data_IF_180629747145
#
_entry.id   IF_180629747145
#
_cell.length_a   1.000
_cell.length_b   1.000
_cell.length_c   1.000
_cell.angle_alpha   90.00
_cell.angle_beta   90.00
_cell.angle_gamma   90.00
#
_symmetry.space_group_name_H-M   'P 1'
#
loop_
_entity.id
_entity.type
_entity.pdbx_description
1 polymer ?
#
# COMPACT_ATOMS: atom_id res chain seq x y z
N UNK A 1 7.15 -5.92 12.37
CA UNK A 1 7.25 -5.24 12.95
C UNK A 1 7.12 -3.72 12.91
N UNK A 2 6.26 -2.84 13.75
CA UNK A 2 6.18 -1.53 13.38
C UNK A 2 6.71 -1.12 15.18
N UNK A 3 7.88 -0.60 15.00
CA UNK A 3 8.45 -0.01 16.19
C UNK A 3 8.14 2.01 16.28
N UNK A 4 7.11 2.39 17.15
CA UNK A 4 6.68 3.71 17.68
C UNK A 4 7.91 4.59 18.14
N UNK A 5 7.51 5.42 18.31
CA UNK A 5 8.54 6.52 19.14
C UNK A 5 8.18 6.25 20.66
N UNK A 6 9.09 6.33 21.51
CA UNK A 6 8.44 6.45 22.82
C UNK A 6 7.44 7.12 23.35
N UNK A 7 7.21 8.46 22.89
CA UNK A 7 5.90 9.70 22.93
C UNK A 7 4.76 9.13 22.29
N UNK A 8 4.74 7.39 21.35
CA UNK A 8 3.98 7.20 20.50
C UNK A 8 3.80 8.30 19.37
N UNK A 9 2.87 7.87 18.38
CA UNK A 9 2.11 8.43 17.48
C UNK A 9 0.90 8.94 17.70
N UNK A 10 0.95 10.44 16.73
CA UNK A 10 -0.50 10.95 16.23
C UNK A 10 -1.57 10.09 16.63
N UNK A 11 -2.20 9.98 16.99
CA UNK A 11 -4.12 9.49 16.89
C UNK A 11 -4.30 10.28 15.72
N UNK A 12 -4.86 8.67 15.17
CA UNK A 12 -5.77 8.93 13.90
C UNK A 12 -6.89 8.16 14.09
N UNK A 13 -7.74 8.25 13.28
CA UNK A 13 -9.74 7.68 13.53
C UNK A 13 -9.16 5.98 13.19
N UNK A 14 -8.54 5.87 12.07
CA UNK A 14 -8.36 4.11 11.42
C UNK A 14 -6.58 4.15 11.31
N UNK A 15 -6.09 2.93 11.46
CA UNK A 15 -4.25 2.49 11.16
C UNK A 15 -4.76 1.14 10.53
N UNK A 16 -3.73 1.16 9.48
CA UNK A 16 -4.07 -0.15 8.18
C UNK A 16 -2.25 -0.53 8.21
N UNK A 17 -1.99 -1.91 8.07
CA UNK A 17 -0.63 -2.44 7.71
C UNK A 17 -0.89 -3.26 6.70
N UNK A 18 -0.17 -3.20 5.38
CA UNK A 18 -0.04 -3.53 4.18
C UNK A 18 1.18 -3.66 3.84
N UNK A 19 1.56 -5.43 3.40
CA UNK A 19 2.41 -6.11 2.99
C UNK A 19 2.67 -6.15 1.46
N UNK A 20 3.04 -5.60 0.80
CA UNK A 20 3.26 -5.64 -0.62
C UNK A 20 4.22 -7.18 -0.89
N UNK A 21 3.93 -8.43 -1.62
CA UNK A 21 5.01 -9.35 -1.70
C UNK A 21 4.87 -9.79 -2.57
N UNK A 22 5.88 -10.16 -3.25
CA UNK A 22 5.84 -10.76 -5.07
C UNK A 22 5.96 -12.74 -4.61
N UNK A 23 5.33 -13.15 -5.52
CA UNK A 23 4.91 -14.57 -5.57
C UNK A 23 5.60 -15.16 -6.84
N UNK A 24 6.19 -16.34 -6.71
CA UNK A 24 6.90 -17.13 -8.19
C UNK A 24 6.52 -18.36 -7.34
N UNK A 25 5.72 -18.57 -8.36
CA UNK A 25 4.73 -19.98 -8.26
C UNK A 25 5.56 -21.36 -9.04
N UNK A 26 5.93 -22.30 -8.13
CA UNK A 26 6.31 -23.59 -8.99
C UNK A 26 4.83 -24.98 -9.22
N UNK A 27 4.65 -25.96 -9.86
CA UNK A 27 4.21 -26.67 -9.95
C UNK A 27 2.71 -26.85 -9.15
N UNK A 28 1.62 -27.10 -9.38
CA UNK A 28 0.89 -27.18 -8.17
C UNK A 28 1.32 -28.24 -6.93
N UNK A 29 0.84 -27.89 -5.58
CA UNK A 29 1.22 -28.60 -4.67
C UNK A 29 2.86 -28.51 -4.24
N UNK A 30 3.74 -27.90 -4.94
CA UNK A 30 4.97 -27.64 -5.10
C UNK A 30 5.38 -26.18 -4.01
N UNK A 31 6.53 -26.20 -3.73
CA UNK A 31 7.36 -25.00 -3.27
C UNK A 31 7.47 -23.58 -4.07
N UNK A 32 7.06 -22.64 -4.05
CA UNK A 32 7.55 -21.69 -4.73
C UNK A 32 9.08 -21.75 -5.97
N UNK A 33 8.79 -20.82 -6.79
CA UNK A 33 10.39 -21.48 -7.57
C UNK A 33 11.34 -20.21 -7.81
N UNK A 34 12.16 -20.40 -6.79
CA UNK A 34 13.71 -19.55 -6.56
C UNK A 34 14.11 -19.34 -7.65
N UNK A 35 14.28 -20.33 -8.51
CA UNK A 35 15.05 -20.01 -9.75
C UNK A 35 14.17 -19.33 -11.42
N UNK A 36 12.93 -18.98 -10.69
CA UNK A 36 12.23 -17.60 -10.97
C UNK A 36 12.60 -16.58 -10.59
N UNK A 37 12.49 -15.92 -9.00
CA UNK A 37 12.60 -15.04 -8.24
C UNK A 37 13.91 -14.89 -8.53
N UNK A 38 15.18 -15.54 -9.08
CA UNK A 38 16.76 -15.49 -8.98
C UNK A 38 16.69 -15.08 -10.49
N UNK A 39 15.88 -15.12 -11.39
CA UNK A 39 16.35 -14.75 -12.52
C UNK A 39 16.60 -13.37 -12.56
N UNK A 40 17.20 -13.15 -14.01
CA UNK A 40 18.10 -11.23 -14.29
C UNK A 40 16.89 -10.33 -14.48
N UNK A 41 15.82 -11.25 -14.75
CA UNK A 41 14.37 -10.35 -15.00
C UNK A 41 13.26 -10.99 -14.76
N UNK A 42 13.48 -11.09 -13.17
CA UNK A 42 12.46 -11.49 -12.72
C UNK A 42 10.97 -10.84 -12.79
N UNK A 43 9.77 -12.22 -12.80
CA UNK A 43 8.39 -11.71 -13.08
C UNK A 43 7.47 -12.54 -12.19
N UNK A 44 7.09 -11.90 -11.04
CA UNK A 44 6.53 -12.85 -10.64
C UNK A 44 4.80 -13.09 -11.07
N UNK A 45 4.33 -14.13 -10.30
CA UNK A 45 3.21 -14.57 -10.98
C UNK A 45 2.02 -13.38 -10.14
N UNK A 46 2.31 -13.47 -9.08
CA UNK A 46 1.70 -12.60 -8.44
C UNK A 46 2.53 -11.22 -7.50
N UNK A 47 1.56 -10.24 -7.69
CA UNK A 47 2.06 -9.22 -6.36
C UNK A 47 0.84 -8.75 -6.07
N UNK A 48 0.98 -9.37 -4.39
CA UNK A 48 -0.46 -9.38 -3.61
C UNK A 48 0.49 -8.26 -2.52
N UNK A 49 -1.24 -7.57 -1.97
CA UNK A 49 -1.33 -7.25 -0.98
C UNK A 49 -2.01 -8.07 0.43
N UNK A 50 -1.19 -8.52 1.44
CA UNK A 50 -0.84 -9.07 2.53
C UNK A 50 -1.43 -10.80 2.48
N UNK A 51 -1.22 -11.28 1.16
CA UNK A 51 -0.69 -12.50 0.33
C UNK A 51 -1.89 -12.92 -0.17
N UNK A 52 -2.72 -12.22 -0.50
CA UNK A 52 -4.91 -12.61 -1.11
C UNK A 52 -4.69 -11.89 -1.93
N UNK A 53 -4.83 -12.59 -3.46
CA UNK A 53 -4.95 -11.77 -4.05
C UNK A 53 -6.45 -11.12 -4.36
N UNK A 54 -6.60 -9.84 -4.92
CA UNK A 54 -7.55 -9.04 -5.00
C UNK A 54 -8.16 -8.66 -3.81
N UNK A 55 -8.17 -9.31 -2.32
CA UNK A 55 -8.85 -9.24 -1.65
C UNK A 55 -9.37 -8.46 -1.10
N UNK A 56 -8.89 -6.72 -1.31
CA UNK A 56 -9.35 -5.74 -0.55
C UNK A 56 -9.71 -5.04 -2.34
N UNK A 57 -9.78 -5.05 -3.51
CA UNK A 57 -10.79 -5.44 -4.29
C UNK A 57 -12.10 -5.49 -4.19
N UNK A 58 -12.36 -7.33 -3.78
CA UNK A 58 -13.33 -7.41 -3.62
C UNK A 58 -13.97 -7.17 -2.22
N UNK A 59 -13.13 -7.00 -1.10
CA UNK A 59 -13.53 -6.53 0.24
C UNK A 59 -12.85 -5.24 0.48
N UNK A 60 -13.45 -4.34 -0.26
CA UNK A 60 -12.53 -2.59 0.15
C UNK A 60 -12.45 -2.50 1.44
N UNK A 61 -11.52 -1.59 1.91
CA UNK A 61 -11.23 -1.20 3.29
C UNK A 61 -11.87 -0.10 3.66
N UNK A 62 -12.96 -0.49 4.90
CA UNK A 62 -14.36 0.93 4.85
C UNK A 62 -13.29 2.05 5.97
N UNK A 63 -13.25 3.08 5.34
CA UNK A 63 -12.72 4.60 6.05
C UNK A 63 -14.02 5.23 5.96
N UNK A 64 -14.18 6.39 7.03
CA UNK A 64 -15.15 7.48 6.92
C UNK A 64 -14.59 8.66 6.27
N UNK A 65 -15.46 9.53 5.20
CA UNK A 65 -14.97 10.67 4.91
C UNK A 65 -14.44 11.62 5.91
N UNK A 66 -13.57 12.13 5.68
CA UNK A 66 -12.56 13.10 6.68
C UNK A 66 -11.72 12.70 7.81
N UNK A 67 -12.16 11.39 7.99
CA UNK A 67 -11.38 10.12 8.69
C UNK A 67 -9.95 10.34 8.80
N UNK A 68 -9.03 11.20 9.45
CA UNK A 68 -7.75 10.38 9.34
C UNK A 68 -7.26 8.95 9.70
N UNK A 69 -6.52 8.44 8.77
CA UNK A 69 -6.29 7.23 8.09
C UNK A 69 -4.41 7.29 7.90
N UNK A 70 -4.29 6.38 9.00
CA UNK A 70 -2.55 5.95 9.18
C UNK A 70 -2.29 4.78 7.88
N UNK A 71 -1.32 4.47 7.77
CA UNK A 71 -1.20 3.33 6.55
C UNK A 71 0.11 3.07 6.86
N UNK A 72 0.44 1.94 7.29
CA UNK A 72 1.81 0.93 7.22
C UNK A 72 2.14 0.58 6.01
N UNK A 73 3.09 0.99 5.29
CA UNK A 73 3.18 -0.03 3.75
C UNK A 73 4.66 -0.70 4.25
N UNK A 74 4.81 -1.93 4.01
CA UNK A 74 5.81 -2.39 3.22
C UNK A 74 5.97 -3.15 2.14
N UNK A 75 7.32 -3.00 0.97
CA UNK A 75 7.28 -3.88 0.41
C UNK A 75 8.24 -4.59 0.91
N UNK A 76 7.79 -6.13 0.84
CA UNK A 76 8.98 -7.44 1.45
C UNK A 76 9.58 -7.72 0.36
N UNK A 77 9.00 -7.19 -1.18
CA UNK A 77 9.81 -7.50 -2.53
C UNK A 77 9.87 -9.29 -2.73
N UNK A 78 10.54 -10.02 -3.75
CA UNK A 78 11.82 -9.17 -3.24
C UNK A 78 13.01 -8.84 -4.42
N UNK A 79 11.86 -8.52 -5.33
CA UNK A 79 12.63 -7.64 -6.37
C UNK A 79 12.40 -6.63 -7.04
N UNK A 80 11.12 -6.14 -6.98
CA UNK A 80 10.86 -4.95 -7.48
C UNK A 80 10.47 -3.95 -6.66
N UNK A 81 10.69 -3.09 -7.13
CA UNK A 81 9.95 -1.61 -5.99
C UNK A 81 8.46 -1.43 -6.93
N UNK A 82 8.20 -0.59 -5.40
CA UNK A 82 6.80 -0.53 -5.10
C UNK A 82 6.66 1.26 -5.20
N UNK A 83 5.93 2.08 -6.00
CA UNK A 83 5.29 3.00 -5.87
C UNK A 83 4.17 3.32 -5.29
N UNK A 84 3.95 3.35 -4.41
CA UNK A 84 2.84 2.85 -3.26
C UNK A 84 2.31 4.33 -3.50
N UNK A 85 0.82 4.05 -3.91
CA UNK A 85 -0.32 5.07 -4.68
C UNK A 85 -1.79 4.90 -3.91
N UNK A 86 -2.09 5.85 -3.40
CA UNK A 86 -3.91 5.40 -3.51
C UNK A 86 -4.71 6.58 -4.06
N UNK A 87 -4.81 6.42 -5.18
CA UNK A 87 -5.87 7.36 -6.45
C UNK A 87 -6.67 8.28 -5.60
N UNK A 88 -6.62 9.82 -6.01
CA UNK A 88 -7.58 10.50 -5.66
C UNK A 88 -7.69 11.01 -3.70
N UNK A 89 -6.13 10.76 -3.49
CA UNK A 89 -5.28 11.45 -2.20
C UNK A 89 -4.49 12.19 -2.45
N UNK A 90 -3.81 12.68 -1.63
CA UNK A 90 -2.53 13.70 -0.97
C UNK A 90 -1.69 12.69 0.35
N UNK A 91 -1.39 12.29 0.32
CA UNK A 91 -0.65 11.56 1.46
C UNK A 91 0.15 13.15 1.66
N UNK A 92 -0.35 13.76 3.33
CA UNK A 92 0.20 14.85 4.37
C UNK A 92 1.16 14.49 5.36
N UNK A 93 0.86 13.38 5.67
CA UNK A 93 2.46 12.56 6.24
C UNK A 93 2.78 11.33 5.41
N UNK A 94 4.48 11.55 5.32
CA UNK A 94 5.14 10.37 4.81
C UNK A 94 6.23 10.74 5.60
N UNK A 95 6.70 9.12 6.25
CA UNK A 95 7.56 8.60 6.77
C UNK A 95 7.93 7.48 6.46
N UNK A 96 9.33 7.65 6.14
CA UNK A 96 10.21 6.68 5.27
C UNK A 96 11.22 6.17 6.06
N UNK A 97 11.49 4.39 6.51
CA UNK A 97 12.90 4.37 7.44
C UNK A 97 12.63 5.11 8.82
N UNK A 98 11.86 5.64 9.02
CA UNK A 98 11.75 6.30 10.06
C UNK A 98 12.31 7.54 9.99
N UNK A 99 12.36 8.38 8.70
CA UNK A 99 12.62 9.13 8.14
C UNK A 99 11.54 10.68 8.29
N UNK A 100 10.88 11.57 8.83
CA UNK A 100 9.79 12.15 8.04
C UNK A 100 10.30 12.85 6.52
N UNK A 101 9.86 12.89 5.13
CA UNK A 101 9.63 13.06 4.13
C UNK A 101 8.31 14.18 4.24
N UNK A 102 7.45 14.19 4.35
CA UNK A 102 6.78 15.17 4.20
C UNK A 102 5.94 15.05 6.12
N UNK A 103 6.09 16.43 6.68
CA UNK A 103 5.92 16.06 7.94
C UNK A 103 4.59 16.90 8.94
N UNK A 104 3.90 16.63 8.06
CA UNK A 104 2.52 16.87 8.17
C UNK A 104 1.75 17.50 7.92
N UNK A 105 0.48 17.99 7.41
CA UNK A 105 -0.16 19.23 6.53
C UNK A 105 -0.60 20.11 7.51
N UNK A 106 0.11 21.10 6.75
CA UNK A 106 0.06 22.81 6.71
C UNK A 106 -0.67 23.23 5.70
N UNK A 107 -1.30 22.86 4.60
CA UNK A 107 -1.99 22.86 3.76
C UNK A 107 -0.91 23.35 2.32
N UNK A 108 0.23 23.05 2.61
CA UNK A 108 1.23 23.03 1.62
C UNK A 108 2.36 22.25 1.35
N UNK A 109 1.95 21.22 1.65
CA UNK A 109 2.95 19.48 1.15
C UNK A 109 1.97 18.57 1.01
N UNK A 110 2.61 17.82 0.96
CA UNK A 110 1.83 16.70 0.37
C UNK A 110 2.62 15.86 -0.84
N UNK A 111 2.43 14.42 -0.81
CA UNK A 111 2.71 12.89 -1.69
C UNK A 111 2.01 12.43 -2.26
N UNK A 112 1.85 11.96 -3.25
CA UNK A 112 0.65 11.21 -3.81
C UNK A 112 1.24 9.78 -4.18
N UNK A 113 2.36 9.54 -3.94
CA UNK A 113 2.94 8.39 -3.92
C UNK A 113 4.32 8.05 -2.70
N UNK A 114 4.44 6.82 -2.45
CA UNK A 114 6.11 6.75 -1.88
C UNK A 114 6.84 5.45 -2.39
N UNK A 115 8.11 5.83 -2.79
CA UNK A 115 8.76 4.64 -3.77
C UNK A 115 9.45 3.84 -2.56
N UNK A 116 9.39 2.31 -2.33
CA UNK A 116 9.30 1.34 -1.99
C UNK A 116 10.43 0.77 -2.39
N UNK A 117 11.87 0.15 -2.12
CA UNK A 117 12.61 -0.61 -2.93
C UNK A 117 12.35 -1.98 -1.76
N UNK A 118 12.06 -2.97 -2.28
CA UNK A 118 12.37 -4.25 -1.67
C UNK A 118 13.10 -4.22 -0.22
N UNK A 119 12.15 -4.68 0.75
CA UNK A 119 12.36 -4.64 2.37
C UNK A 119 12.81 -2.98 3.17
N UNK A 120 11.81 -1.90 2.21
CA UNK A 120 11.57 -0.81 2.41
C UNK A 120 9.96 -0.68 3.02
N UNK A 121 10.26 0.24 3.98
CA UNK A 121 8.56 0.70 4.58
C UNK A 121 8.46 2.17 4.56
N UNK A 122 7.10 2.83 4.72
CA UNK A 122 6.54 3.62 5.14
C UNK A 122 5.63 3.59 5.94
N UNK A 123 5.23 4.91 6.37
CA UNK A 123 4.20 5.01 6.98
C UNK A 123 3.47 6.34 6.53
N UNK A 124 1.92 6.27 6.08
CA UNK A 124 1.43 7.65 5.45
C UNK A 124 0.02 7.99 6.25
N UNK A 125 -0.04 8.70 6.52
CA UNK A 125 -1.35 9.52 6.59
C UNK A 125 -2.35 10.57 5.82
N UNK A 126 -3.47 10.30 5.57
CA UNK A 126 -4.41 10.79 4.69
C UNK A 126 -5.78 11.27 5.32
N UNK A 127 -6.43 11.64 4.65
CA UNK A 127 -7.80 11.94 4.01
C UNK A 127 -8.58 11.61 2.97
N UNK A 128 -9.52 11.28 3.14
CA UNK A 128 -10.50 11.59 1.51
C UNK A 128 -11.65 12.44 2.33
N UNK A 129 -11.93 13.60 0.97
CA UNK A 129 -12.10 14.66 0.66
C UNK A 129 -13.91 14.17 1.05
N UNK A 130 -14.00 13.29 -0.12
CA UNK A 130 -15.69 12.83 -0.61
C UNK A 130 -16.21 11.23 -0.20
N UNK A 131 -16.81 10.86 -0.13
CA UNK A 131 -17.58 9.35 -0.18
C UNK A 131 -17.03 9.35 -1.57
N UNK A 132 -16.72 7.64 -1.64
CA UNK A 132 -16.68 7.30 -2.57
C UNK A 132 -15.33 6.09 -2.85
N UNK A 133 -14.68 5.49 -3.73
CA UNK A 133 -13.83 4.20 -3.98
C UNK A 133 -12.45 4.98 -4.54
N UNK A 134 -11.42 4.28 -3.39
CA UNK A 134 -9.78 5.06 -3.58
C UNK A 134 -9.19 3.89 -3.63
N UNK A 135 -8.65 3.66 -5.24
CA UNK A 135 -7.67 2.47 -5.57
C UNK A 135 -6.29 2.90 -4.79
N UNK A 136 -6.03 1.52 -4.09
CA UNK A 136 -4.93 1.29 -3.42
C UNK A 136 -3.56 0.86 -4.59
N UNK A 137 -2.64 1.16 -5.26
CA UNK A 137 -2.00 0.26 -6.05
C UNK A 137 -0.18 0.50 -6.07
N UNK A 138 0.34 -0.63 -6.52
CA UNK A 138 1.68 0.20 -6.70
C UNK A 138 1.77 0.79 -8.50
N UNK A 139 2.38 1.77 -8.86
CA UNK A 139 2.83 2.25 -10.02
C UNK A 139 3.58 1.56 -10.66
N UNK A 140 4.06 0.48 -9.99
CA UNK A 140 4.79 -0.54 -11.20
C UNK A 140 3.06 -1.04 -12.28
N UNK A 141 2.91 -0.41 -12.53
CA UNK A 141 1.40 -0.19 -13.22
C UNK A 141 0.75 -2.54 -13.55
N UNK A 142 2.06 -2.50 -14.24
CA UNK A 142 1.94 -3.88 -15.06
C UNK A 142 1.77 -5.22 -13.73
N UNK A 143 1.88 -5.07 -12.34
CA UNK A 143 1.49 -5.83 -11.26
C UNK A 143 0.24 -5.42 -11.08
N UNK A 144 -1.04 -4.39 -11.25
CA UNK A 144 -1.58 -4.03 -10.91
C UNK A 144 -3.11 -5.14 -11.05
N UNK A 145 -3.08 -6.39 -12.91
CA UNK A 145 -3.28 -6.94 -13.14
C UNK A 145 -3.18 -8.03 -12.01
N UNK A 146 -1.91 -8.39 -11.62
CA UNK A 146 -1.16 -9.36 -10.73
C UNK A 146 -1.93 -9.34 -9.50
N UNK A 147 -2.88 -8.46 -9.42
CA UNK A 147 -3.68 -8.67 -7.72
C UNK A 147 -2.76 -7.29 -6.66
N UNK A 148 -1.87 -6.28 -7.88
CA UNK A 148 -1.48 -5.24 -6.99
C UNK A 148 -2.43 -4.22 -6.67
N UNK A 149 -3.67 -4.67 -6.32
CA UNK A 149 -4.99 -3.63 -6.70
C UNK A 149 -5.59 -3.77 -5.06
N UNK A 150 -5.85 -2.76 -4.35
CA UNK A 150 -7.10 -2.71 -2.86
C UNK A 150 -7.81 -1.68 -3.57
N UNK A 151 -9.11 -1.33 -2.59
CA UNK A 151 -10.02 -0.52 -2.57
C UNK A 151 -10.01 0.16 -1.27
N UNK A 152 -10.04 1.65 -0.96
CA UNK A 152 -10.83 2.24 0.22
C UNK A 152 -11.99 2.57 -0.42
N UNK A 153 -13.14 2.53 0.34
CA UNK A 153 -14.31 2.56 0.31
C UNK A 153 -14.54 3.69 1.40
N UNK A 154 -14.50 5.31 0.90
CA UNK A 154 -14.67 6.64 2.15
C UNK A 154 -16.34 6.67 2.17
N UNK A 155 -17.42 7.02 3.58
CA UNK A 155 -18.52 6.89 3.40
C UNK A 155 -19.52 5.89 3.10
N UNK A 156 -20.48 5.79 3.05
CA UNK A 156 -21.32 5.00 1.84
C UNK A 156 -20.99 5.20 0.54
N UNK A 157 -20.06 5.82 -0.47
CA UNK A 157 -19.96 6.25 -1.56
C UNK A 157 -20.54 5.32 -2.29
N UNK A 158 -21.05 5.23 -3.21
CA UNK A 158 -21.89 4.05 -3.83
C UNK A 158 -20.51 3.26 -4.76
N UNK A 159 -20.34 1.96 -5.64
CA UNK A 159 -19.27 1.84 -5.84
C UNK A 159 -19.69 2.21 -7.20
N UNK A 160 -18.74 3.51 -7.75
CA UNK A 160 -18.64 3.64 -9.34
C UNK A 160 -19.74 2.77 -10.33
N UNK A 161 -20.92 3.64 -10.69
CA UNK A 161 -21.81 3.17 -11.59
C UNK A 161 -20.89 3.40 -13.03
#
# INVERSE_FOLDING_TARGET
>A
VIVEPKAGLSKVDKEFAIVQSEWYLGPQGQPGDLAKAAAGAPSPDFVLFNGVANQYKDHPIQIGTSQRVRHFVLNAGPNIDSSFHIVGTIFDTVTKEGIHLVPGNDGNWGSQAVDLAPAQGAMIEFQTAEDGLYPMVTHAFNFVGRGALGLFQSGDGDPLN
#
